data_IF_403027693674
#
_entry.id   IF_403027693674
#
_cell.length_a   1.000
_cell.length_b   1.000
_cell.length_c   1.000
_cell.angle_alpha   90.00
_cell.angle_beta   90.00
_cell.angle_gamma   90.00
#
_symmetry.space_group_name_H-M   'P 1'
#
loop_
_entity.id
_entity.type
_entity.pdbx_description
1 polymer ?
#
# COMPACT_ATOMS: atom_id res chain seq x y z
N UNK A 1 9.69 -11.84 -16.77
CA UNK A 1 8.79 -12.32 -15.89
C UNK A 1 7.58 -11.80 -14.99
N UNK A 2 6.35 -12.16 -15.68
CA UNK A 2 5.53 -11.31 -14.25
C UNK A 2 5.60 -12.08 -13.58
N UNK A 3 5.98 -11.38 -12.49
CA UNK A 3 5.93 -12.04 -10.95
C UNK A 3 4.70 -12.24 -10.38
N UNK A 4 4.71 -13.42 -9.85
CA UNK A 4 3.13 -14.02 -9.37
C UNK A 4 2.88 -13.42 -8.13
N UNK A 5 1.63 -13.29 -7.93
CA UNK A 5 0.96 -12.91 -6.94
C UNK A 5 1.22 -13.87 -5.64
N UNK A 6 0.87 -15.52 -6.31
CA UNK A 6 0.66 -16.82 -5.89
C UNK A 6 2.09 -16.78 -5.38
N UNK A 7 3.00 -16.34 -5.47
CA UNK A 7 4.13 -16.64 -4.48
C UNK A 7 4.11 -15.95 -3.57
N UNK A 8 3.26 -14.80 -3.04
CA UNK A 8 3.47 -14.44 -2.18
C UNK A 8 2.01 -14.61 -1.10
N UNK A 9 1.55 -15.80 -2.09
CA UNK A 9 0.34 -15.96 -0.94
C UNK A 9 -1.48 -15.75 -1.66
N UNK A 10 -0.65 -14.88 -2.42
CA UNK A 10 -2.08 -14.10 -2.92
C UNK A 10 -2.96 -14.59 -3.97
N UNK A 11 -3.82 -14.46 -4.22
CA UNK A 11 -5.26 -14.66 -4.97
C UNK A 11 -5.94 -13.45 -5.19
N UNK A 12 -6.09 -13.04 -6.48
CA UNK A 12 -6.91 -11.97 -7.11
C UNK A 12 -8.33 -12.17 -7.09
N UNK A 13 -9.46 -11.44 -6.77
CA UNK A 13 -10.69 -11.58 -6.66
C UNK A 13 -11.24 -10.73 -7.72
N UNK A 14 -12.32 -11.94 -8.74
CA UNK A 14 -12.52 -11.70 -9.68
C UNK A 14 -13.58 -10.99 -9.66
N UNK A 15 -13.88 -9.74 -10.73
CA UNK A 15 -15.35 -9.30 -10.54
C UNK A 15 -15.56 -8.69 -9.12
N UNK A 16 -14.28 -7.81 -8.75
CA UNK A 16 -14.47 -6.85 -7.46
C UNK A 16 -14.41 -5.73 -8.50
N UNK A 17 -15.22 -4.08 -8.39
CA UNK A 17 -15.15 -3.35 -8.66
C UNK A 17 -14.55 -2.39 -7.45
N UNK A 18 -13.77 -1.18 -7.94
CA UNK A 18 -13.34 -0.22 -7.62
C UNK A 18 -14.48 0.55 -7.00
N UNK A 19 -14.55 0.83 -5.11
CA UNK A 19 -15.01 1.93 -4.69
C UNK A 19 -15.03 3.30 -4.86
N UNK A 20 -15.86 4.08 -5.66
CA UNK A 20 -15.63 5.89 -5.32
C UNK A 20 -14.78 6.09 -3.87
N UNK A 21 -14.05 7.00 -4.09
CA UNK A 21 -13.91 7.72 -2.70
C UNK A 21 -12.21 7.10 -2.43
N UNK A 22 -11.67 5.71 -2.71
CA UNK A 22 -10.69 5.29 -2.21
C UNK A 22 -9.45 6.35 -2.75
N UNK A 23 -8.32 6.39 -1.93
CA UNK A 23 -7.35 7.20 -2.09
C UNK A 23 -6.23 6.67 -3.48
N UNK A 24 -6.46 7.36 -4.42
CA UNK A 24 -5.34 7.08 -5.29
C UNK A 24 -3.99 6.10 -5.04
N UNK A 25 -3.78 5.38 -5.46
CA UNK A 25 -2.58 4.43 -5.30
C UNK A 25 -1.85 5.10 -5.12
N UNK A 26 -1.54 6.32 -6.73
CA UNK A 26 -0.12 7.42 -7.07
C UNK A 26 0.01 8.44 -5.65
N UNK A 27 -0.77 8.84 -4.56
CA UNK A 27 -0.59 9.33 -3.84
C UNK A 27 -0.60 8.79 -2.47
N UNK A 28 -0.31 7.64 -2.30
CA UNK A 28 0.35 7.03 -1.42
C UNK A 28 1.74 6.75 -1.33
N UNK A 29 2.79 7.13 -2.41
CA UNK A 29 3.77 7.11 -2.45
C UNK A 29 4.29 8.48 -1.29
N UNK A 30 3.51 9.14 -0.61
CA UNK A 30 4.24 9.49 0.57
C UNK A 30 3.94 9.26 2.04
N UNK A 31 3.46 7.98 2.00
CA UNK A 31 2.60 6.88 3.06
C UNK A 31 4.19 7.07 4.18
N UNK A 32 5.34 6.67 3.94
CA UNK A 32 6.17 6.85 4.72
C UNK A 32 6.19 8.02 5.10
N UNK A 33 6.16 9.07 4.53
CA UNK A 33 6.58 10.46 5.58
C UNK A 33 5.20 10.85 6.44
N UNK A 34 4.37 9.99 6.55
CA UNK A 34 3.38 10.67 7.65
C UNK A 34 3.84 10.44 8.83
N UNK A 35 3.56 10.98 9.52
CA UNK A 35 3.93 10.84 11.12
C UNK A 35 3.36 10.03 12.31
N UNK A 36 3.81 9.57 13.11
CA UNK A 36 2.92 8.89 14.39
C UNK A 36 2.21 9.08 14.94
N UNK A 37 1.90 10.72 14.76
CA UNK A 37 0.58 11.40 16.35
C UNK A 37 -0.59 11.70 14.50
N UNK A 38 -0.42 11.59 13.04
CA UNK A 38 -1.75 11.27 12.08
C UNK A 38 -2.12 10.00 12.37
N UNK A 39 -1.84 8.79 13.28
CA UNK A 39 -2.41 7.26 13.08
C UNK A 39 -1.32 6.38 12.78
N UNK A 40 -0.11 7.01 12.37
CA UNK A 40 1.00 5.66 11.89
C UNK A 40 1.78 5.32 13.17
N UNK A 41 1.60 3.73 12.82
CA UNK A 41 2.00 2.61 14.07
C UNK A 41 3.27 2.02 13.07
N UNK A 42 4.33 1.71 13.54
CA UNK A 42 5.69 1.33 12.24
C UNK A 42 6.14 -0.02 13.34
N UNK A 43 6.49 -1.09 13.13
CA UNK A 43 7.58 -1.91 12.82
C UNK A 43 9.05 -1.72 12.21
N UNK A 44 10.09 -1.63 12.70
CA UNK A 44 11.26 -1.72 12.18
C UNK A 44 12.21 -2.74 12.88
N UNK A 45 12.52 -3.67 11.81
CA UNK A 45 13.62 -4.43 11.60
C UNK A 45 15.47 -4.12 11.12
N UNK A 46 16.00 -4.49 11.97
CA UNK A 46 17.47 -4.17 11.36
C UNK A 46 17.81 -5.40 10.35
N UNK A 47 18.56 -5.21 9.17
CA UNK A 47 19.13 -5.96 8.18
C UNK A 47 19.80 -7.08 8.42
N UNK A 48 20.28 -7.35 9.64
CA UNK A 48 21.27 -8.12 10.08
C UNK A 48 20.60 -8.44 11.29
N UNK A 49 19.57 -8.96 11.27
CA UNK A 49 18.86 -9.74 12.55
C UNK A 49 18.34 -10.82 11.59
N UNK A 50 19.44 -12.34 12.43
CA UNK A 50 19.10 -13.67 12.01
C UNK A 50 17.97 -13.87 11.46
N UNK A 51 16.80 -13.80 12.49
CA UNK A 51 15.44 -14.06 12.28
C UNK A 51 14.44 -12.88 11.41
N UNK A 52 15.66 -12.09 10.70
CA UNK A 52 14.63 -10.72 9.63
C UNK A 52 13.28 -11.61 9.33
N UNK A 53 13.26 -12.84 8.39
CA UNK A 53 12.30 -13.20 7.49
C UNK A 53 11.33 -13.65 8.47
N UNK A 54 11.38 -14.22 9.41
CA UNK A 54 10.18 -14.91 10.35
C UNK A 54 9.57 -13.43 10.80
N UNK A 55 10.33 -12.67 11.46
CA UNK A 55 10.17 -11.71 12.11
C UNK A 55 8.84 -10.31 11.31
N UNK A 56 10.03 -10.27 10.07
CA UNK A 56 9.20 -9.19 9.18
C UNK A 56 7.99 -9.58 8.41
N UNK A 57 7.68 -11.19 8.23
CA UNK A 57 6.22 -11.52 8.08
C UNK A 57 5.37 -11.34 9.34
N UNK A 58 5.62 -11.82 10.70
CA UNK A 58 5.34 -11.82 11.14
C UNK A 58 4.79 -10.10 11.94
N UNK A 59 5.38 -9.22 11.96
CA UNK A 59 5.13 -7.90 12.13
C UNK A 59 4.25 -7.40 10.65
N UNK A 60 4.47 -7.92 9.83
CA UNK A 60 3.06 -7.32 8.91
C UNK A 60 1.63 -7.87 8.75
N UNK A 61 1.54 -9.42 9.19
CA UNK A 61 0.81 -9.85 10.00
C UNK A 61 0.06 -9.33 10.71
N UNK A 62 0.73 -9.06 11.83
CA UNK A 62 0.18 -8.68 13.12
C UNK A 62 -0.25 -6.65 13.14
N UNK A 63 0.76 -6.10 12.50
CA UNK A 63 0.17 -5.02 11.87
C UNK A 63 -1.04 -5.00 11.19
N UNK A 64 -1.09 -5.39 10.25
CA UNK A 64 -1.80 -5.95 9.00
C UNK A 64 -3.65 -5.78 9.48
N UNK A 65 -3.46 -6.91 10.83
CA UNK A 65 -5.06 -7.43 11.59
C UNK A 65 -5.07 -6.36 13.01
N UNK A 66 -3.87 -5.61 13.66
CA UNK A 66 -4.24 -5.09 14.50
C UNK A 66 -5.01 -3.59 14.14
N UNK A 67 -3.87 -3.07 12.74
CA UNK A 67 -4.01 -2.06 12.08
C UNK A 67 -5.46 -1.99 11.39
N UNK A 68 -6.63 -3.17 11.06
CA UNK A 68 -7.34 -3.42 10.19
C UNK A 68 -7.48 -3.64 8.95
N UNK A 69 -6.28 -3.71 8.12
CA UNK A 69 -6.34 -4.12 6.67
C UNK A 69 -7.07 -5.05 6.51
N UNK A 70 -7.51 -6.01 7.05
CA UNK A 70 -8.52 -7.13 7.13
C UNK A 70 -9.00 -7.26 8.06
N UNK A 71 -9.78 -8.45 7.81
CA UNK A 71 -10.44 -9.39 9.45
C UNK A 71 -9.35 -10.74 9.36
N UNK A 72 -9.08 -11.26 10.24
CA UNK A 72 -8.93 -12.75 10.11
C UNK A 72 -9.59 -13.85 9.68
N UNK A 73 -11.05 -13.48 9.44
CA UNK A 73 -12.49 -14.59 8.69
C UNK A 73 -12.23 -14.22 7.61
N UNK A 74 -11.89 -12.41 6.97
CA UNK A 74 -12.24 -11.84 5.88
C UNK A 74 -10.80 -11.36 5.45
N UNK A 75 -9.94 -11.81 4.99
CA UNK A 75 -8.46 -11.27 4.34
C UNK A 75 -8.41 -10.79 3.38
N UNK A 76 -9.10 -10.53 2.97
CA UNK A 76 -9.42 -9.71 1.64
C UNK A 76 -8.78 -8.20 2.21
N UNK A 77 -7.85 -7.38 0.53
CA UNK A 77 -7.39 -6.34 0.75
C UNK A 77 -7.27 -5.78 -0.68
N UNK A 78 -6.37 -4.61 -0.81
CA UNK A 78 -6.49 -4.22 -2.20
C UNK A 78 -4.81 -3.88 -2.31
N UNK A 79 -4.32 -4.07 -3.60
CA UNK A 79 -3.06 -4.06 -3.92
C UNK A 79 -2.97 -2.80 -5.50
N UNK A 80 -1.88 -1.74 -5.48
CA UNK A 80 -2.04 -1.46 -6.65
C UNK A 80 -1.88 -2.00 -7.71
N UNK A 81 -2.77 -2.02 -8.92
CA UNK A 81 -2.54 -2.57 -10.03
C UNK A 81 -1.72 -1.80 -10.68
N UNK A 82 -0.45 -2.23 -11.07
CA UNK A 82 0.81 -2.03 -11.78
C UNK A 82 0.17 -1.46 -13.30
N UNK A 83 0.06 -0.06 -13.58
CA UNK A 83 0.15 0.27 -14.43
C UNK A 83 1.32 0.19 -15.90
N UNK A 84 1.06 -0.39 -16.95
CA UNK A 84 2.15 -0.86 -18.00
C UNK A 84 2.59 0.92 -18.39
N UNK A 85 1.85 1.67 -18.42
CA UNK A 85 2.29 2.95 -18.99
C UNK A 85 1.88 4.19 -18.32
N UNK A 86 2.52 4.28 -16.80
CA UNK A 86 2.49 4.82 -15.75
C UNK A 86 1.34 5.55 -15.37
N UNK A 87 -0.02 5.61 -16.11
CA UNK A 87 -1.28 6.03 -15.69
C UNK A 87 -1.87 5.81 -14.31
N UNK A 88 -3.21 6.49 -13.73
CA UNK A 88 -3.62 6.27 -12.84
C UNK A 88 -3.94 4.72 -12.45
N UNK A 89 -2.72 4.53 -11.47
CA UNK A 89 -2.78 3.05 -10.62
C UNK A 89 -4.05 2.39 -9.75
N UNK A 90 -4.88 1.87 -10.69
CA UNK A 90 -6.41 1.42 -9.76
C UNK A 90 -6.30 0.21 -8.71
N UNK A 91 -6.95 0.17 -8.07
CA UNK A 91 -6.98 -1.13 -6.87
C UNK A 91 -7.26 -1.92 -7.41
N UNK A 92 -6.69 -3.50 -6.68
CA UNK A 92 -6.78 -4.60 -6.91
C UNK A 92 -7.66 -5.37 -5.91
N UNK A 93 -7.98 -6.02 -5.93
CA UNK A 93 -8.82 -6.80 -5.03
C UNK A 93 -8.10 -7.97 -4.42
N UNK A 94 -7.56 -8.47 -3.55
CA UNK A 94 -6.65 -9.77 -3.28
C UNK A 94 -6.62 -10.57 -2.49
N UNK A 95 -7.25 -11.47 -1.98
CA UNK A 95 -7.44 -12.77 -0.77
C UNK A 95 -6.30 -13.24 -0.03
N UNK A 96 -5.55 -12.89 0.78
CA UNK A 96 -4.45 -14.14 1.28
C UNK A 96 -4.82 -15.26 1.64
N UNK A 97 -4.24 -15.99 1.08
CA UNK A 97 -4.31 -17.56 1.57
C UNK A 97 -3.46 -17.82 2.75
N UNK A 98 -3.77 -19.73 3.36
CA UNK A 98 -3.25 -19.88 4.33
C UNK A 98 -1.40 -20.09 4.42
N UNK A 99 -1.52 -20.26 2.99
CA UNK A 99 0.14 -20.17 2.88
C UNK A 99 0.50 -19.24 2.28
N UNK A 100 1.31 -18.32 3.05
CA UNK A 100 1.60 -16.97 2.66
C UNK A 100 3.26 -16.39 2.55
N UNK A 101 3.87 -15.47 2.10
CA UNK A 101 5.20 -15.11 2.39
C UNK A 101 5.57 -13.91 1.60
N UNK A 102 5.26 -12.28 2.31
CA UNK A 102 5.13 -11.50 2.35
C UNK A 102 6.29 -10.85 1.79
N UNK A 103 7.17 -11.34 2.80
CA UNK A 103 8.34 -10.54 2.99
C UNK A 103 9.43 -11.16 2.39
N UNK A 104 9.73 -12.59 1.82
CA UNK A 104 10.57 -13.26 1.39
C UNK A 104 9.77 -12.99 -0.34
N UNK A 105 9.11 -14.44 -0.70
CA UNK A 105 8.81 -14.69 -2.14
C UNK A 105 7.66 -13.47 -2.59
N UNK A 106 7.27 -12.86 -1.80
CA UNK A 106 6.58 -11.65 -2.28
C UNK A 106 6.98 -10.40 -2.22
N UNK A 107 8.18 -10.07 -1.44
CA UNK A 107 8.82 -9.07 -1.66
C UNK A 107 9.93 -9.23 -3.05
N UNK A 108 10.04 -10.60 -3.50
CA UNK A 108 11.16 -10.53 -4.80
C UNK A 108 10.31 -10.84 -6.03
N UNK A 109 8.68 -10.50 -5.83
CA UNK A 109 7.71 -10.74 -6.52
C UNK A 109 7.45 -8.90 -6.57
N UNK A 110 5.68 -9.44 -6.96
CA UNK A 110 4.70 -7.69 -7.19
C UNK A 110 4.98 -7.02 -5.77
N UNK A 111 5.33 -7.19 -4.55
CA UNK A 111 5.74 -6.32 -3.20
C UNK A 111 7.54 -6.22 -2.99
N UNK A 112 8.09 -5.83 -3.55
CA UNK A 112 9.02 -5.56 -3.73
C UNK A 112 10.45 -5.83 -4.97
N UNK A 113 11.62 -5.25 -4.76
CA UNK A 113 12.73 -5.74 -5.47
C UNK A 113 13.49 -6.81 -5.73
N UNK A 114 13.29 -7.68 -4.46
CA UNK A 114 14.09 -8.96 -3.76
C UNK A 114 13.79 -9.61 -2.38
N UNK A 115 14.00 -10.72 -2.23
CA UNK A 115 13.44 -11.20 -1.22
C UNK A 115 14.32 -10.23 0.29
N UNK A 116 13.26 -9.59 1.12
CA UNK A 116 13.69 -8.89 2.00
C UNK A 116 14.07 -7.54 1.58
N UNK A 117 12.99 -7.57 0.66
CA UNK A 117 13.63 -5.70 0.46
C UNK A 117 12.34 -5.06 -0.27
N UNK A 118 11.33 -5.52 0.76
CA UNK A 118 9.85 -4.85 0.78
C UNK A 118 9.60 -3.44 -0.01
N UNK A 119 8.38 -3.14 -1.09
CA UNK A 119 8.70 -1.42 -1.24
C UNK A 119 7.09 -1.66 -2.24
N UNK A 120 5.86 -1.96 -1.23
CA UNK A 120 4.49 -2.14 -1.45
C UNK A 120 3.85 -1.53 -0.13
N UNK A 121 2.60 -1.08 -0.96
CA UNK A 121 1.41 -0.30 -0.38
C UNK A 121 0.25 -1.17 -0.67
N UNK A 122 -0.82 -1.27 0.29
CA UNK A 122 -1.77 -2.25 0.50
C UNK A 122 -2.47 -1.18 1.36
N UNK A 123 -3.83 -0.96 0.78
CA UNK A 123 -5.50 -0.77 1.37
C UNK A 123 -6.40 -1.62 1.72
N UNK A 124 -6.85 -1.28 2.69
CA UNK A 124 -8.04 -1.63 3.45
C UNK A 124 -9.08 -1.72 2.07
N UNK A 125 -10.46 -2.98 2.45
CA UNK A 125 -11.78 -2.24 1.68
C UNK A 125 -12.13 -1.39 1.68
N UNK A 126 -12.49 -0.86 3.18
CA UNK A 126 -12.95 0.23 3.53
C UNK A 126 -12.40 1.91 2.97
N UNK A 127 -11.08 1.62 2.76
CA UNK A 127 -10.10 2.73 2.34
C UNK A 127 -9.94 3.46 3.65
N UNK A 128 -10.32 2.70 4.82
CA UNK A 128 -9.39 3.82 5.99
C UNK A 128 -7.64 3.06 6.64
N UNK A 129 -7.18 1.93 5.84
CA UNK A 129 -6.49 2.06 6.36
C UNK A 129 -4.73 1.53 5.10
N UNK A 130 -4.16 2.21 5.13
CA UNK A 130 -2.83 2.22 4.81
C UNK A 130 -2.08 1.19 5.11
N UNK A 131 -1.65 -0.08 4.80
CA UNK A 131 -0.29 -1.07 5.14
C UNK A 131 0.99 -0.82 3.98
N UNK A 132 1.87 -1.02 4.75
CA UNK A 132 2.76 -0.42 3.62
C UNK A 132 4.78 -1.07 4.22
N UNK A 133 5.25 -1.27 3.10
CA UNK A 133 6.71 -1.46 3.60
C UNK A 133 7.49 -0.48 2.96
N UNK A 134 8.98 -0.72 3.29
CA UNK A 134 9.82 0.07 2.94
C UNK A 134 11.40 -0.53 3.69
N UNK A 135 12.17 -0.19 2.21
CA UNK A 135 13.41 -0.82 2.24
C UNK A 135 14.37 0.45 2.85
N UNK A 136 14.98 0.12 3.88
CA UNK A 136 15.84 1.54 4.37
C UNK A 136 17.66 0.95 3.90
N UNK A 137 18.23 1.86 4.56
CA UNK A 137 20.10 1.31 3.89
C UNK A 137 20.20 0.39 5.05
N UNK A 138 19.65 0.05 6.12
CA UNK A 138 19.99 -0.24 7.18
C UNK A 138 18.86 -1.32 7.74
N UNK A 139 17.84 -1.21 7.79
CA UNK A 139 16.10 -1.99 7.78
C UNK A 139 15.32 -2.14 6.99
N UNK A 140 14.83 -2.48 7.33
CA UNK A 140 13.19 -3.00 6.59
C UNK A 140 11.87 -2.36 7.87
N UNK A 141 11.17 -1.91 7.12
CA UNK A 141 9.59 -1.35 8.19
C UNK A 141 8.32 -1.77 7.35
N UNK A 142 7.81 -2.27 8.32
CA UNK A 142 6.17 -2.19 8.02
C UNK A 142 5.45 -1.09 8.42
N UNK A 143 4.75 -0.50 8.00
CA UNK A 143 3.74 0.51 8.51
C UNK A 143 2.43 0.25 8.32
N UNK A 144 1.39 0.32 9.70
CA UNK A 144 -0.12 1.35 9.08
C UNK A 144 -0.24 2.39 9.26
N UNK A 145 -0.99 3.17 8.53
CA UNK A 145 -1.71 4.56 8.74
C UNK A 145 -3.53 4.26 8.63
N UNK A 146 -3.82 4.61 9.94
CA UNK A 146 -5.30 5.20 10.09
C UNK A 146 -5.72 6.16 9.55
N UNK A 147 -6.94 5.97 9.14
CA UNK A 147 -7.68 7.31 8.40
C UNK A 147 -6.85 8.17 6.81
N UNK A 148 -6.51 7.54 6.22
CA UNK A 148 -5.67 8.13 5.76
C UNK A 148 -6.10 9.60 4.63
N UNK A 149 -7.27 9.88 4.74
CA UNK A 149 -8.35 11.09 4.45
C UNK A 149 -7.90 12.03 5.19
N UNK A 150 -7.27 11.55 6.25
CA UNK A 150 -7.08 12.90 7.24
C UNK A 150 -5.92 13.16 7.67
N UNK A 151 -4.71 12.81 6.73
CA UNK A 151 -3.16 12.88 7.04
C UNK A 151 -3.07 13.89 5.89
N UNK A 152 -2.74 14.95 6.64
CA UNK A 152 -1.77 16.12 6.38
C UNK A 152 -0.78 16.43 4.92
N UNK A 153 -0.37 15.11 5.71
CA UNK A 153 1.15 14.70 4.39
C UNK A 153 -0.15 14.27 3.12
N UNK A 154 -0.18 13.38 3.43
CA UNK A 154 -1.24 13.09 2.20
C UNK A 154 -1.93 14.34 1.50
N UNK A 155 -2.62 14.67 2.37
CA UNK A 155 -3.54 15.99 1.48
C UNK A 155 -2.48 16.85 1.02
N UNK A 156 -1.65 17.56 1.50
CA UNK A 156 -0.92 18.41 0.87
C UNK A 156 -0.45 18.23 -0.25
N UNK A 157 0.00 16.98 -0.19
CA UNK A 157 0.40 15.81 -1.71
C UNK A 157 -0.21 16.10 -2.64
N UNK A 158 -1.46 15.58 -2.21
CA UNK A 158 -2.97 15.62 -3.38
C UNK A 158 -3.35 17.06 -3.88
N UNK A 159 -3.18 18.04 -2.82
CA UNK A 159 -3.67 19.70 -3.26
C UNK A 159 -2.37 19.74 -4.33
N UNK A 160 -1.52 19.80 -3.75
CA UNK A 160 0.10 19.93 -5.03
C UNK A 160 -0.23 18.68 -6.56
N UNK A 161 -0.15 17.57 -6.08
CA UNK A 161 -1.06 17.41 -7.69
C UNK A 161 -2.10 17.80 -8.37
N UNK A 162 -3.09 18.29 -7.87
CA UNK A 162 -4.41 18.91 -7.93
C UNK A 162 -4.32 20.37 -8.46
N UNK A 163 -2.95 20.51 -8.79
CA UNK A 163 -2.39 21.95 -9.23
C UNK A 163 -2.02 21.55 -10.75
N UNK A 164 -1.91 20.08 -10.91
CA UNK A 164 -1.44 19.67 -12.36
C UNK A 164 0.60 19.32 -12.45
N UNK A 165 0.77 19.84 -11.12
CA UNK A 165 1.99 19.65 -11.20
C UNK A 165 2.79 18.56 -11.41
N UNK A 166 2.36 17.46 -11.57
CA UNK A 166 3.01 16.04 -12.37
C UNK A 166 1.79 15.71 -13.32
N UNK A 167 1.56 16.24 -13.94
CA UNK A 167 0.44 16.17 -15.16
C UNK A 167 1.41 15.84 -16.23
N UNK A 168 0.93 14.72 -17.26
CA UNK A 168 1.38 14.66 -18.41
C UNK A 168 0.91 15.00 -19.85
N UNK A 169 1.61 15.64 -20.52
CA UNK A 169 0.49 15.62 -21.87
C UNK A 169 0.04 15.17 -22.40
N UNK A 170 0.70 13.90 -22.62
CA UNK A 170 -0.20 12.91 -23.35
C UNK A 170 -0.95 11.42 -22.51
N UNK A 171 -1.12 11.72 -20.75
CA UNK A 171 -1.71 11.10 -19.82
C UNK A 171 -2.54 11.72 -19.41
N UNK A 172 -3.50 10.59 -19.21
CA UNK A 172 -4.77 11.15 -18.18
C UNK A 172 -4.44 12.02 -17.23
N UNK A 173 -4.70 13.24 -16.99
CA UNK A 173 -4.35 14.05 -15.93
C UNK A 173 -4.60 13.24 -14.49
N UNK A 174 -3.71 13.54 -13.90
CA UNK A 174 -3.75 12.77 -12.19
C UNK A 174 -4.30 14.10 -11.32
N UNK A 175 -4.07 15.07 -11.75
CA UNK A 175 -4.89 16.31 -10.77
C UNK A 175 -6.09 15.66 -10.81
N UNK A 176 -7.19 15.37 -11.63
CA UNK A 176 -8.39 15.68 -11.39
C UNK A 176 -9.09 13.88 -10.26
N UNK A 177 -7.97 12.77 -10.54
CA UNK A 177 -8.25 12.09 -9.40
C UNK A 177 -7.81 12.85 -8.16
N UNK A 178 -6.84 13.80 -8.73
CA UNK A 178 -6.48 14.33 -6.64
C UNK A 178 -7.45 14.89 -6.07
N UNK A 179 -7.81 15.43 -6.79
CA UNK A 179 -9.11 16.55 -6.85
C UNK A 179 -10.48 15.68 -6.00
N UNK A 180 -10.94 14.80 -7.17
CA UNK A 180 -11.91 14.31 -6.41
C UNK A 180 -11.41 13.36 -5.38
N UNK A 181 -10.44 13.13 -4.62
CA UNK A 181 -9.98 12.50 -3.19
C UNK A 181 -10.49 13.64 -2.38
N UNK A 182 -10.08 14.71 -2.48
CA UNK A 182 -10.33 15.96 -1.85
C UNK A 182 -11.30 16.38 -1.23
N UNK A 183 -12.17 16.12 -2.83
CA UNK A 183 -13.59 16.40 -1.99
C UNK A 183 -14.21 15.37 -1.47
N UNK A 184 -14.40 13.99 -1.84
CA UNK A 184 -14.59 12.93 -1.26
C UNK A 184 -14.49 13.43 0.31
N UNK A 185 -12.95 14.00 0.74
CA UNK A 185 -12.63 13.46 2.26
C UNK A 185 -12.45 14.51 2.58
N UNK A 186 -13.46 15.57 2.66
CA UNK A 186 -13.72 16.80 3.01
C UNK A 186 -15.31 16.58 3.58
N UNK A 187 -15.88 16.05 3.76
CA UNK A 187 -17.50 15.29 4.48
C UNK A 187 -16.77 14.22 5.50
#
# INVERSE_FOLDING_TARGET
>A
MTRSLAAAGLRAVDGWVEPEGLIPPFLTGQAASCPPWEGRVEAVLDVTDPLLHERANADWYRLAVEGGLFAEADRRFLLPRASAEGGLGRWRCVELQDDWDIMGEGAAGPLGSAPLRPEFVMLSLDGNVLCFATTWQHSISTSVLTAPHRSRVLRRFAEWVAQGAIDRANEPPLSTAARRWLDASSE
#
